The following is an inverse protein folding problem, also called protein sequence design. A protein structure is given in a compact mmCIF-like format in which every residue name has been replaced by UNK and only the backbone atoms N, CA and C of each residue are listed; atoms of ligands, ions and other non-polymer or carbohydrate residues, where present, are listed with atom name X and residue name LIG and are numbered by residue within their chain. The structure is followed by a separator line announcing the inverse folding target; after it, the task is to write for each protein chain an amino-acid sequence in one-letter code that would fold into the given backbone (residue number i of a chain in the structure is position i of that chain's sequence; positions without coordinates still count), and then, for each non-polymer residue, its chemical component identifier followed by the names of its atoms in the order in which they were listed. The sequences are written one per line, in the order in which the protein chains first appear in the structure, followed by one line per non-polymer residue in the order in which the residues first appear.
data_IF_664522299769
#
_entry.id   IF_664522299769
#
_cell.length_a   1.000
_cell.length_b   1.000
_cell.length_c   1.000
_cell.angle_alpha   90.00
_cell.angle_beta   90.00
_cell.angle_gamma   90.00
#
_symmetry.space_group_name_H-M   'P 1'
#
loop_
_entity.id
_entity.type
_entity.pdbx_description
1 polymer ?
#
# COMPACT_ATOMS: atom_id res chain seq x y z
N UNK A 1 2.80 -8.75 -6.90
CA UNK A 1 1.36 -8.57 -6.26
C UNK A 1 1.15 -6.66 -5.73
N UNK A 2 0.06 -6.75 -5.02
CA UNK A 2 0.15 -5.00 -4.70
C UNK A 2 0.65 -5.41 -3.72
N UNK A 3 0.79 -6.86 -2.45
CA UNK A 3 1.50 -6.70 -1.20
C UNK A 3 2.99 -6.34 -1.85
N UNK A 4 3.67 -6.52 -2.66
CA UNK A 4 4.85 -6.11 -2.88
C UNK A 4 5.17 -4.75 -3.05
N UNK A 5 4.63 -4.44 -3.83
CA UNK A 5 4.24 -3.22 -4.16
C UNK A 5 4.30 -2.15 -3.34
N UNK A 6 3.11 -2.38 -2.01
CA UNK A 6 3.11 -1.83 -0.87
C UNK A 6 4.53 -1.78 0.07
N UNK A 7 4.86 -3.14 -0.19
CA UNK A 7 6.32 -3.03 0.96
C UNK A 7 7.49 -2.11 0.86
N UNK A 8 7.00 -2.31 -0.41
CA UNK A 8 8.71 -1.05 -1.57
C UNK A 8 7.68 0.67 -1.32
N UNK A 9 7.11 0.79 -0.96
CA UNK A 9 5.89 1.94 -1.20
C UNK A 9 6.42 2.53 0.23
N UNK A 10 6.17 1.62 1.40
CA UNK A 10 6.40 1.78 2.66
C UNK A 10 7.76 1.56 3.65
N UNK A 11 8.73 1.07 2.96
CA UNK A 11 10.01 1.25 3.26
C UNK A 11 10.62 2.69 2.78
N UNK A 12 9.74 3.14 1.55
CA UNK A 12 10.21 4.18 1.19
C UNK A 12 9.85 5.87 1.81
N UNK A 13 8.69 5.32 2.24
CA UNK A 13 7.58 6.44 3.23
C UNK A 13 8.10 6.67 4.42
N UNK A 14 8.62 5.60 5.26
CA UNK A 14 8.81 4.97 6.67
C UNK A 14 10.33 5.66 6.45
N UNK A 15 11.42 4.99 5.79
CA UNK A 15 12.50 5.06 5.83
C UNK A 15 13.56 4.86 6.57
N UNK A 16 14.62 5.38 8.13
CA UNK A 16 15.43 4.68 8.57
C UNK A 16 14.36 4.18 10.23
N UNK A 17 12.67 4.42 9.92
CA UNK A 17 12.15 4.36 10.99
C UNK A 17 10.61 2.89 10.56
N UNK A 18 11.11 2.24 9.18
CA UNK A 18 10.70 1.56 8.72
C UNK A 18 10.68 -0.25 9.22
N UNK A 19 10.44 -0.70 10.07
CA UNK A 19 10.62 -2.11 10.80
C UNK A 19 10.25 -2.88 9.95
N UNK A 20 11.28 -3.83 9.33
CA UNK A 20 10.10 -4.96 8.48
C UNK A 20 9.29 -6.03 8.99
N UNK A 21 8.97 -6.26 10.01
CA UNK A 21 7.79 -7.12 10.60
C UNK A 21 6.72 -6.34 10.50
N UNK A 22 6.32 -5.35 10.94
CA UNK A 22 5.81 -4.37 10.80
C UNK A 22 4.82 -4.37 9.47
N UNK A 23 5.72 -4.04 8.15
CA UNK A 23 5.70 -3.68 6.86
C UNK A 23 5.07 -5.02 6.67
N UNK A 24 5.98 -6.60 6.91
CA UNK A 24 5.13 -7.51 6.24
C UNK A 24 4.36 -8.14 6.61
N UNK A 25 3.97 -7.82 7.96
CA UNK A 25 2.49 -8.62 8.62
C UNK A 25 1.53 -7.52 7.67
N UNK A 26 1.67 -6.38 8.18
CA UNK A 26 0.29 -5.21 7.45
C UNK A 26 -0.16 -5.23 5.98
N UNK A 27 1.27 -6.02 5.46
CA UNK A 27 1.23 -6.01 3.70
C UNK A 27 0.71 -7.17 3.56
N UNK A 28 0.45 -9.05 4.46
CA UNK A 28 -0.04 -9.96 3.38
C UNK A 28 -1.13 -9.64 2.73
N UNK A 29 -1.21 -10.86 1.50
CA UNK A 29 -2.31 -10.34 0.63
C UNK A 29 -3.40 -10.55 1.54
N UNK A 30 -4.16 -10.68 2.33
CA UNK A 30 -5.43 -10.58 2.86
C UNK A 30 -5.91 -9.59 2.69
N UNK A 31 -7.50 -9.39 1.88
CA UNK A 31 -8.48 -8.73 1.85
C UNK A 31 -8.48 -7.20 2.53
N UNK A 32 -8.44 -7.70 4.01
CA UNK A 32 -8.24 -6.35 5.25
C UNK A 32 -7.33 -6.06 5.28
N UNK A 33 -5.78 -6.27 5.02
CA UNK A 33 -5.09 -5.21 4.93
C UNK A 33 -5.05 -4.50 3.70
N UNK A 34 -6.37 -4.80 3.03
CA UNK A 34 -6.19 -3.46 1.70
C UNK A 34 -7.47 -3.34 1.22
N UNK A 35 -7.97 -3.31 2.61
CA UNK A 35 -9.62 -2.87 2.88
C UNK A 35 -10.11 -1.16 2.72
N UNK A 36 -8.79 -0.02 3.17
CA UNK A 36 -9.37 1.32 2.80
C UNK A 36 -8.20 1.61 1.67
N UNK A 37 -8.63 1.63 0.76
CA UNK A 37 -8.10 2.13 -0.60
C UNK A 37 -8.92 3.78 -1.03
N UNK A 38 -8.02 4.37 -2.20
CA UNK A 38 -9.05 5.30 -3.07
C UNK A 38 -8.39 5.60 -4.23
N UNK A 39 -8.84 6.05 -5.26
CA UNK A 39 -8.22 6.62 -6.12
C UNK A 39 -7.96 7.67 -6.34
N UNK A 40 -6.73 8.18 -6.36
CA UNK A 40 -6.19 9.82 -6.57
C UNK A 40 -5.78 9.67 -8.08
N UNK A 41 -5.61 10.99 -8.54
CA UNK A 41 -4.84 11.52 -9.95
C UNK A 41 -3.69 11.39 -9.77
N UNK A 42 -2.62 10.80 -8.71
CA UNK A 42 -1.59 10.23 -8.92
C UNK A 42 -1.05 8.74 -8.51
N UNK A 43 -2.33 8.11 -7.98
CA UNK A 43 -2.45 6.72 -8.23
C UNK A 43 -3.62 6.50 -7.28
N UNK A 44 -3.02 4.95 -7.11
CA UNK A 44 -3.84 4.19 -5.49
C UNK A 44 -2.98 4.77 -4.09
N UNK A 45 -3.74 4.98 -3.66
CA UNK A 45 -3.90 5.08 -2.46
C UNK A 45 -4.45 4.35 -1.71
N UNK A 46 -3.44 3.54 -0.41
CA UNK A 46 -3.78 2.96 0.05
C UNK A 46 -3.55 3.55 2.01
N UNK A 47 -4.67 3.42 3.03
CA UNK A 47 -4.52 3.89 4.14
C UNK A 47 -4.10 2.42 5.17
N UNK A 48 -3.11 2.42 6.01
CA UNK A 48 -3.23 1.46 6.90
C UNK A 48 -3.75 1.60 8.18
N UNK A 49 -4.80 1.40 9.01
CA UNK A 49 -5.08 1.28 10.24
C UNK A 49 -3.87 1.50 11.07
N UNK A 50 -3.70 2.53 11.74
CA UNK A 50 -2.74 2.11 13.35
C UNK A 50 -2.33 1.17 13.59
N UNK A 51 -0.98 0.74 14.06
CA UNK A 51 -0.43 -0.63 14.29
C UNK A 51 -0.68 -1.57 13.28
N UNK A 52 -0.61 -1.08 12.29
CA UNK A 52 -0.95 -2.48 11.36
C UNK A 52 0.84 -2.53 10.56
N UNK A 53 1.10 -0.88 9.89
CA UNK A 53 2.12 -1.23 8.95
C UNK A 53 3.29 -0.58 9.64
N UNK A 54 2.96 0.09 10.96
CA UNK A 54 3.92 0.42 11.47
C UNK A 54 3.74 0.55 13.12
N UNK A 55 4.74 0.93 14.45
CA UNK A 55 4.15 1.39 15.47
C UNK A 55 2.66 2.84 15.77
N UNK A 56 2.08 1.89 16.62
CA UNK A 56 1.00 2.85 16.60
C UNK A 56 1.43 4.20 16.97
N UNK A 57 2.43 4.81 17.73
CA UNK A 57 2.84 5.93 17.72
C UNK A 57 2.98 6.73 16.05
N UNK A 58 3.29 6.23 15.87
CA UNK A 58 3.14 6.31 14.01
C UNK A 58 1.82 7.12 13.24
N UNK A 59 0.79 6.51 14.40
CA UNK A 59 -0.21 7.19 14.24
C UNK A 59 -1.20 5.97 12.20
N UNK A 60 -1.94 6.75 11.87
CA UNK A 60 -2.52 6.15 10.17
C UNK A 60 -1.24 6.30 9.57
N UNK A 61 -0.92 5.16 8.19
CA UNK A 61 -0.04 5.08 7.22
C UNK A 61 -0.70 5.24 5.45
N UNK A 62 -0.42 6.38 5.64
CA UNK A 62 -1.02 6.52 3.30
C UNK A 62 0.17 7.02 2.84
N UNK A 63 -0.01 5.20 1.94
CA UNK A 63 1.10 5.90 0.47
C UNK A 63 0.18 5.95 -0.92
N UNK A 64 0.89 5.90 -1.26
CA UNK A 64 0.57 6.14 -3.18
C UNK A 64 0.97 5.36 -3.78
N UNK A 65 0.68 4.06 -4.81
CA UNK A 65 1.61 3.34 -5.56
C UNK A 65 0.77 4.15 -6.92
N UNK A 66 1.24 4.28 -7.66
CA UNK A 66 1.48 5.23 -9.46
C UNK A 66 0.91 3.87 -9.74
N UNK A 67 -0.07 4.09 -10.59
CA UNK A 67 -0.60 3.22 -11.83
C UNK A 67 0.04 2.63 -13.52
N UNK A 68 1.17 3.27 -12.93
CA UNK A 68 2.07 2.27 -14.09
C UNK A 68 2.52 0.90 -13.09
N UNK A 69 2.56 1.19 -11.68
CA UNK A 69 2.91 -0.04 -11.29
C UNK A 69 1.97 -0.71 -10.94
N UNK A 70 0.96 -0.19 -10.31
CA UNK A 70 -1.17 -0.80 -9.82
C UNK A 70 -1.35 -1.89 -11.08
N UNK A 71 -0.92 -1.17 -12.85
CA UNK A 71 -1.49 -2.23 -13.69
C UNK A 71 -0.78 -3.56 -14.19
N UNK A 72 0.71 -3.68 -13.63
CA UNK A 72 1.02 -4.58 -13.41
C UNK A 72 0.41 -6.29 -12.74
N UNK A 73 -0.14 -5.57 -11.50
CA UNK A 73 -1.06 -6.66 -10.71
C UNK A 73 -2.44 -6.40 -10.69
N UNK A 74 -3.24 -5.15 -11.70
CA UNK A 74 -4.52 -5.39 -11.62
C UNK A 74 -4.94 -5.97 -12.72
N UNK A 75 -6.27 -6.22 -12.63
CA UNK A 75 -7.00 -6.72 -14.12
C UNK A 75 -6.77 -6.22 -15.36
N UNK A 76 -6.51 -6.55 -15.80
CA UNK A 76 -6.41 -5.95 -17.71
C UNK A 76 -7.17 -5.50 -18.18
N UNK A 77 -8.41 -5.95 -17.55
CA UNK A 77 -9.98 -5.52 -18.03
C UNK A 77 -10.83 -4.18 -17.36
N UNK A 78 -9.73 -4.03 -16.41
CA UNK A 78 -10.50 -3.11 -15.46
C UNK A 78 -10.16 -1.60 -15.77
N UNK A 79 -10.65 -0.67 -14.70
CA UNK A 79 -10.57 0.82 -14.69
C UNK A 79 -8.85 1.20 -14.28
N UNK A 80 -8.27 0.15 -13.60
CA UNK A 80 -6.76 0.46 -13.19
C UNK A 80 -5.57 0.52 -14.33
N UNK A 81 -6.10 -0.25 -15.66
CA UNK A 81 -5.20 -0.60 -16.63
C UNK A 81 -5.62 0.55 -18.27
N UNK A 82 -6.66 1.42 -17.69
CA UNK A 82 -6.87 2.05 -18.59
C UNK A 82 -7.73 3.71 -18.30
N UNK A 83 -6.98 3.85 -17.88
CA UNK A 83 -7.17 5.25 -16.69
C UNK A 83 -7.33 6.81 -17.37
#
# INVERSE_FOLDING_TARGET
TLSSLARSALASKLGKTADPNFINGGTQPYAANFANWNLTASGLELTFSQGTVAASATGVVTIIVPYSAVSTVANSSGPLTNP
#
